data_IF_682981302857
#
_entry.id   IF_682981302857
#
_cell.length_a   1.000
_cell.length_b   1.000
_cell.length_c   1.000
_cell.angle_alpha   90.00
_cell.angle_beta   90.00
_cell.angle_gamma   90.00
#
_symmetry.space_group_name_H-M   'P 1'
#
loop_
_entity.id
_entity.type
_entity.pdbx_description
1 polymer ?
#
# COMPACT_ATOMS: atom_id res chain seq x y z
N UNK A 1 -17.06 16.71 -25.63
CA UNK A 1 -17.80 15.35 -26.05
C UNK A 1 -16.61 14.40 -26.93
N UNK A 2 -15.83 13.63 -25.91
CA UNK A 2 -15.23 12.64 -26.73
C UNK A 2 -15.19 10.95 -26.35
N UNK A 3 -15.67 10.56 -27.54
CA UNK A 3 -16.11 8.69 -28.02
C UNK A 3 -14.94 8.34 -28.20
N UNK A 4 -14.98 7.09 -27.15
CA UNK A 4 -13.72 5.98 -27.22
C UNK A 4 -14.58 4.72 -28.44
N UNK A 5 -13.55 4.84 -29.04
CA UNK A 5 -13.94 3.64 -29.90
C UNK A 5 -13.11 2.77 -29.30
N UNK A 6 -12.96 1.41 -28.90
CA UNK A 6 -12.61 0.39 -28.67
C UNK A 6 -11.99 -0.13 -30.14
N UNK A 7 -10.84 -0.61 -29.77
CA UNK A 7 -10.17 -1.45 -30.68
C UNK A 7 -8.69 -1.83 -30.02
N UNK A 8 -8.60 -3.11 -29.05
CA UNK A 8 -7.72 -4.04 -29.29
C UNK A 8 -6.51 -3.81 -28.98
N UNK A 9 -6.12 -3.87 -27.39
CA UNK A 9 -4.75 -4.75 -27.05
C UNK A 9 -5.04 -5.80 -26.45
N UNK A 10 -4.03 -6.67 -27.35
CA UNK A 10 -4.66 -8.46 -27.08
C UNK A 10 -3.11 -8.96 -26.67
N UNK A 11 -3.09 -9.20 -25.61
CA UNK A 11 -2.22 -10.08 -24.94
C UNK A 11 -2.44 -10.69 -23.64
N UNK A 12 -3.29 -11.73 -24.04
CA UNK A 12 -3.51 -12.39 -22.48
C UNK A 12 -2.48 -13.48 -22.07
N UNK A 13 -2.30 -13.52 -20.71
CA UNK A 13 -1.39 -14.68 -20.30
C UNK A 13 -2.53 -15.23 -19.46
N UNK A 14 -3.72 -16.16 -19.85
CA UNK A 14 -4.71 -16.64 -19.61
C UNK A 14 -4.83 -16.87 -17.97
N UNK A 15 -5.53 -16.43 -16.83
CA UNK A 15 -6.51 -16.54 -16.20
C UNK A 15 -6.61 -15.36 -15.43
N UNK A 16 -6.92 -14.09 -15.91
CA UNK A 16 -7.51 -13.15 -15.07
C UNK A 16 -8.52 -13.10 -14.88
N UNK A 17 -9.22 -13.87 -14.34
CA UNK A 17 -10.78 -13.94 -13.26
C UNK A 17 -11.18 -11.92 -13.44
N UNK A 18 -11.97 -11.99 -13.98
CA UNK A 18 -12.77 -10.39 -14.23
C UNK A 18 -13.57 -10.72 -13.24
N UNK A 19 -13.37 -10.02 -11.87
CA UNK A 19 -14.54 -10.39 -10.80
C UNK A 19 -15.06 -8.87 -11.01
N UNK A 20 -16.28 -8.96 -10.87
CA UNK A 20 -16.99 -7.84 -11.30
C UNK A 20 -17.00 -6.60 -9.74
N UNK A 21 -16.54 -5.81 -9.36
CA UNK A 21 -15.81 -5.06 -8.50
C UNK A 21 -17.57 -3.92 -7.78
N UNK A 22 -18.53 -4.56 -8.00
CA UNK A 22 -19.91 -3.96 -7.76
C UNK A 22 -20.30 -4.27 -5.90
N UNK A 23 -19.31 -5.21 -5.59
CA UNK A 23 -19.42 -5.72 -4.62
C UNK A 23 -18.47 -5.32 -3.29
N UNK A 24 -17.52 -4.15 -3.82
CA UNK A 24 -16.82 -3.97 -2.99
C UNK A 24 -17.28 -2.56 -1.87
N UNK A 25 -17.25 -3.13 -0.45
CA UNK A 25 -18.38 -2.70 0.21
C UNK A 25 -16.82 -0.91 0.19
N UNK A 26 -17.86 0.30 0.02
CA UNK A 26 -17.11 1.74 0.01
C UNK A 26 -16.61 1.48 1.36
N UNK A 27 -15.38 2.37 1.49
CA UNK A 27 -14.86 3.24 3.09
C UNK A 27 -16.50 3.76 3.75
N UNK A 28 -16.30 3.20 4.98
CA UNK A 28 -17.76 3.71 5.25
C UNK A 28 -18.10 5.19 5.38
N UNK A 29 -19.13 5.57 4.92
CA UNK A 29 -19.24 7.37 5.02
C UNK A 29 -19.81 7.67 5.97
N UNK A 30 -19.03 8.56 6.55
CA UNK A 30 -18.87 9.63 7.30
C UNK A 30 -20.33 9.11 8.50
N UNK A 31 -20.57 8.86 9.19
CA UNK A 31 -21.32 8.77 10.11
C UNK A 31 -21.89 10.06 11.19
N UNK A 32 -22.68 10.47 10.80
CA UNK A 32 -23.09 12.08 11.98
C UNK A 32 -23.41 11.63 13.41
N UNK A 33 -21.81 11.85 14.18
CA UNK A 33 -21.96 11.48 15.91
C UNK A 33 -23.16 11.20 15.99
N UNK A 34 -22.90 9.79 16.99
CA UNK A 34 -23.47 9.49 18.35
C UNK A 34 -22.76 9.27 19.25
N UNK A 35 -22.26 9.80 20.41
CA UNK A 35 -21.54 9.38 21.60
C UNK A 35 -21.67 7.95 22.07
N UNK A 36 -21.32 6.93 21.38
CA UNK A 36 -20.48 5.63 21.68
C UNK A 36 -19.55 4.69 21.15
N UNK A 37 -18.42 5.12 21.21
CA UNK A 37 -17.08 3.96 21.35
C UNK A 37 -17.04 3.22 19.83
N UNK A 38 -17.27 4.34 18.69
CA UNK A 38 -16.67 3.95 17.08
C UNK A 38 -15.28 4.01 17.04
N UNK A 39 -14.46 3.20 17.38
CA UNK A 39 -12.39 2.89 16.78
C UNK A 39 -12.26 3.86 15.55
N UNK A 40 -12.34 4.83 15.13
CA UNK A 40 -12.06 5.20 13.90
C UNK A 40 -10.38 4.34 13.73
N UNK A 41 -10.65 3.52 12.22
CA UNK A 41 -9.27 3.40 11.73
C UNK A 41 -8.46 4.29 11.26
N UNK A 42 -7.45 4.62 11.87
CA UNK A 42 -6.37 5.83 11.65
C UNK A 42 -5.38 5.23 10.48
N UNK A 43 -5.44 3.76 10.51
CA UNK A 43 -4.56 3.26 9.77
C UNK A 43 -5.19 2.16 8.74
N UNK A 44 -5.13 1.87 7.80
CA UNK A 44 -5.79 0.97 6.51
C UNK A 44 -4.86 0.01 5.80
N UNK A 45 -4.61 -1.41 6.18
CA UNK A 45 -3.64 -2.33 5.47
C UNK A 45 -4.41 -3.42 4.17
N UNK A 46 -3.99 -2.85 2.94
CA UNK A 46 -4.73 -3.83 2.23
C UNK A 46 -3.96 -4.95 1.54
N UNK A 47 -4.31 -6.00 1.35
CA UNK A 47 -3.57 -7.00 0.76
C UNK A 47 -4.06 -7.59 -0.73
N UNK A 48 -3.47 -7.35 -2.09
CA UNK A 48 -4.08 -7.77 -2.76
C UNK A 48 -3.09 -8.36 -3.75
N UNK A 49 -3.56 -10.15 -3.39
CA UNK A 49 -3.15 -11.07 -4.90
C UNK A 49 -3.70 -11.08 -6.36
N UNK A 50 -5.12 -10.64 -6.18
CA UNK A 50 -5.42 -10.39 -7.34
C UNK A 50 -5.52 -9.01 -8.33
N UNK A 51 -5.56 -8.44 -7.47
CA UNK A 51 -5.47 -6.71 -7.89
C UNK A 51 -4.43 -6.42 -8.46
N UNK A 52 -4.80 -5.63 -9.46
CA UNK A 52 -4.16 -4.64 -10.05
C UNK A 52 -2.78 -3.70 -8.81
N UNK A 53 -1.73 -3.40 -9.40
CA UNK A 53 -0.86 -2.63 -8.66
C UNK A 53 -1.47 -0.94 -8.28
N UNK A 54 -2.45 -1.00 -9.79
CA UNK A 54 -2.84 0.43 -9.98
C UNK A 54 -3.97 0.61 -9.06
N UNK A 55 -4.77 -0.32 -9.18
CA UNK A 55 -6.29 -0.57 -8.66
C UNK A 55 -6.01 -0.74 -7.00
N UNK A 56 -4.67 -0.95 -6.17
CA UNK A 56 -4.40 -0.96 -4.90
C UNK A 56 -4.09 0.64 -4.44
N UNK A 57 -3.43 0.99 -5.79
CA UNK A 57 -2.94 2.49 -5.86
C UNK A 57 -3.71 3.47 -5.75
N UNK A 58 -4.92 3.39 -6.69
CA UNK A 58 -6.24 4.46 -6.64
C UNK A 58 -6.95 4.59 -5.57
N UNK A 59 -6.87 3.48 -4.41
CA UNK A 59 -7.42 3.70 -3.05
C UNK A 59 -7.34 4.95 -2.18
N UNK A 60 -6.13 5.26 -2.37
CA UNK A 60 -5.05 6.10 -2.03
C UNK A 60 -6.45 7.85 -1.48
N UNK A 61 -6.94 7.93 -2.83
CA UNK A 61 -7.76 8.93 -3.41
C UNK A 61 -8.87 9.02 -2.28
N UNK A 62 -9.09 7.89 -2.20
CA UNK A 62 -10.64 7.28 -1.12
C UNK A 62 -10.42 7.56 0.35
N UNK A 63 -9.66 6.94 0.57
CA UNK A 63 -9.01 7.02 2.14
C UNK A 63 -8.42 8.19 2.69
N UNK A 64 -7.88 8.93 2.07
CA UNK A 64 -7.43 10.09 2.01
C UNK A 64 -8.05 11.78 1.42
N UNK A 65 -9.63 10.60 1.03
CA UNK A 65 -10.22 12.05 1.30
C UNK A 65 -11.14 12.58 2.57
N UNK A 66 -11.92 13.62 2.41
CA UNK A 66 -12.32 14.48 3.73
C UNK A 66 -13.60 13.67 4.18
N UNK A 67 -13.90 12.36 3.49
CA UNK A 67 -14.96 11.68 4.48
C UNK A 67 -14.22 10.65 5.00
N UNK A 68 -12.95 10.43 5.45
CA UNK A 68 -12.76 9.51 6.59
C UNK A 68 -11.43 9.95 7.17
N UNK A 69 -11.45 9.35 8.77
CA UNK A 69 -10.45 9.79 9.09
C UNK A 69 -8.68 9.18 9.20
N UNK A 70 -8.45 8.49 7.70
CA UNK A 70 -7.62 7.61 7.61
C UNK A 70 -6.35 8.06 7.11
N UNK A 71 -5.07 8.23 8.14
CA UNK A 71 -4.19 9.00 8.25
C UNK A 71 -3.20 7.90 7.46
N UNK A 72 -2.93 6.77 7.62
CA UNK A 72 -2.24 5.56 6.81
C UNK A 72 -2.56 4.75 6.30
N UNK A 73 -2.12 4.60 4.95
CA UNK A 73 -2.56 3.71 4.06
C UNK A 73 -1.34 2.25 3.36
N UNK A 74 -1.40 1.37 3.83
CA UNK A 74 -0.22 0.22 3.69
C UNK A 74 -1.05 -0.41 2.26
N UNK A 75 -0.47 -0.46 1.03
CA UNK A 75 -0.82 -1.35 -0.03
C UNK A 75 0.60 -2.55 0.10
N UNK A 76 -0.25 -3.82 -0.02
CA UNK A 76 0.93 -4.94 -0.02
C UNK A 76 0.22 -6.22 -1.37
N UNK A 77 1.08 -5.88 -2.78
CA UNK A 77 0.86 -6.62 -4.05
C UNK A 77 1.64 -7.53 -3.72
N UNK A 78 1.13 -9.06 -3.93
CA UNK A 78 1.37 -10.27 -3.59
C UNK A 78 1.30 -11.02 -5.24
N UNK A 79 2.48 -10.55 -6.09
CA UNK A 79 2.82 -11.42 -7.08
C UNK A 79 2.62 -12.85 -7.05
N UNK A 80 1.68 -13.41 -7.99
CA UNK A 80 2.12 -14.83 -8.16
C UNK A 80 2.77 -15.43 -8.30
N UNK A 81 3.37 -16.95 -7.50
CA UNK A 81 4.38 -17.89 -7.56
C UNK A 81 4.97 -17.96 -9.00
N UNK A 82 6.16 -17.63 -9.18
CA UNK A 82 6.88 -18.05 -10.86
C UNK A 82 6.54 -19.60 -10.74
N UNK A 83 7.20 -20.07 -11.77
CA UNK A 83 7.09 -21.56 -12.07
C UNK A 83 8.17 -22.47 -11.18
N UNK A 84 9.10 -21.36 -11.26
CA UNK A 84 10.65 -21.53 -10.54
C UNK A 84 11.12 -21.60 -9.12
N UNK A 85 9.61 -21.50 -8.19
CA UNK A 85 8.74 -21.11 -6.71
C UNK A 85 9.68 -19.71 -6.32
N UNK A 86 10.15 -18.46 -7.39
CA UNK A 86 10.01 -17.43 -7.17
C UNK A 86 8.78 -16.66 -6.64
N UNK A 87 8.85 -15.56 -5.52
CA UNK A 87 7.59 -14.70 -5.32
C UNK A 87 8.43 -13.52 -5.37
N UNK A 88 7.79 -12.26 -5.68
CA UNK A 88 7.88 -11.42 -5.23
C UNK A 88 6.29 -10.57 -4.47
N UNK A 89 6.90 -9.72 -3.54
CA UNK A 89 6.16 -8.86 -2.94
C UNK A 89 6.43 -7.44 -2.86
N UNK A 90 5.44 -6.20 -2.97
CA UNK A 90 5.63 -5.34 -3.21
C UNK A 90 5.18 -3.97 -1.82
N UNK A 91 5.36 -3.40 -1.28
CA UNK A 91 4.81 -2.60 -0.03
C UNK A 91 5.08 -1.63 -0.41
N UNK A 92 3.85 -0.53 -0.67
CA UNK A 92 3.82 1.02 -0.78
C UNK A 92 2.96 1.92 0.48
N UNK A 93 3.44 2.02 0.77
CA UNK A 93 3.38 2.92 2.45
C UNK A 93 3.10 4.16 1.98
N UNK A 94 1.82 5.09 2.26
CA UNK A 94 1.23 6.24 1.75
C UNK A 94 1.00 6.69 3.38
N UNK A 95 1.48 8.42 3.64
CA UNK A 95 0.32 9.06 4.46
C UNK A 95 0.23 10.13 3.99
N UNK A 96 -1.37 10.35 4.78
CA UNK A 96 -1.74 11.76 4.21
C UNK A 96 -1.52 13.26 4.65
N UNK A 97 -0.80 13.19 5.66
CA UNK A 97 0.47 14.73 5.75
C UNK A 97 1.24 14.76 5.10
N UNK A 98 1.65 14.19 3.58
CA UNK A 98 2.52 14.72 2.80
C UNK A 98 2.00 15.40 1.68
N UNK A 99 2.95 16.23 1.38
CA UNK A 99 2.89 17.32 0.38
C UNK A 99 2.12 16.80 -0.62
N UNK A 100 2.07 15.30 -1.20
CA UNK A 100 0.95 14.64 -2.18
C UNK A 100 1.09 13.23 -1.67
N UNK A 101 0.29 13.55 -1.44
CA UNK A 101 -0.37 11.73 -0.60
C UNK A 101 -1.04 10.81 -1.00
N UNK A 102 -1.08 11.26 -3.00
CA UNK A 102 -0.80 10.02 -3.63
C UNK A 102 0.46 9.60 -4.12
N UNK A 103 1.29 10.20 -3.96
CA UNK A 103 2.78 9.27 -3.89
C UNK A 103 2.85 8.67 -2.26
N UNK A 104 3.46 7.42 -2.72
CA UNK A 104 3.61 6.55 -1.81
C UNK A 104 5.28 7.11 -1.05
N UNK A 105 5.14 6.79 0.20
CA UNK A 105 5.92 8.01 0.92
C UNK A 105 7.27 7.09 0.53
N UNK A 106 7.20 5.51 0.67
CA UNK A 106 8.25 4.81 0.22
C UNK A 106 7.98 3.54 -0.65
N UNK A 107 8.74 2.77 -1.18
CA UNK A 107 8.03 1.55 -1.50
C UNK A 107 9.39 0.00 -1.32
N UNK A 108 8.85 -0.62 -0.74
CA UNK A 108 9.96 -1.70 -1.01
C UNK A 108 9.43 -3.07 -1.20
N UNK A 109 10.28 -3.94 -2.40
CA UNK A 109 10.24 -4.67 -2.68
C UNK A 109 10.57 -5.60 -2.51
N UNK A 110 10.34 -7.35 -2.00
CA UNK A 110 10.84 -8.25 -1.01
C UNK A 110 10.42 -9.28 -2.50
N UNK A 111 11.80 -9.80 -2.94
CA UNK A 111 11.39 -11.02 -3.92
C UNK A 111 12.92 -11.64 -4.23
N UNK A 112 13.00 -13.01 -4.83
CA UNK A 112 13.79 -13.56 -5.10
C UNK A 112 14.23 -13.71 -6.23
N UNK A 113 14.27 -12.67 -6.80
CA UNK A 113 13.99 -12.14 -8.34
C UNK A 113 14.12 -10.72 -8.97
N UNK A 114 14.44 -10.08 -9.80
CA UNK A 114 14.23 -9.08 -10.21
C UNK A 114 12.39 -8.42 -10.07
N UNK A 115 12.21 -7.37 -9.96
CA UNK A 115 11.00 -6.92 -10.25
C UNK A 115 10.77 -6.96 -11.99
N UNK A 116 9.99 -7.20 -12.87
CA UNK A 116 9.30 -6.94 -13.52
C UNK A 116 9.34 -5.95 -13.93
N UNK A 117 9.67 -5.25 -15.25
CA UNK A 117 10.15 -4.46 -16.22
C UNK A 117 8.68 -3.75 -16.54
N UNK A 118 7.49 -3.77 -16.58
CA UNK A 118 6.29 -3.30 -15.96
C UNK A 118 5.94 -2.69 -14.97
N UNK A 119 5.85 -3.30 -13.74
CA UNK A 119 6.23 -2.88 -12.37
C UNK A 119 6.85 -1.22 -11.98
N UNK A 120 8.61 -2.02 -12.21
CA UNK A 120 9.34 -0.57 -12.45
C UNK A 120 8.98 0.27 -13.10
N UNK A 121 8.30 0.46 -14.46
CA UNK A 121 7.92 1.34 -15.09
C UNK A 121 6.51 2.05 -14.81
N UNK A 122 5.85 1.45 -13.40
CA UNK A 122 4.53 1.68 -13.38
C UNK A 122 4.91 2.82 -11.83
N UNK A 123 6.34 2.07 -11.36
CA UNK A 123 6.51 3.03 -10.01
C UNK A 123 7.32 4.51 -10.86
N UNK A 124 8.31 4.49 -11.74
CA UNK A 124 8.58 5.30 -12.35
C UNK A 124 8.23 6.49 -12.81
N UNK A 125 7.17 6.20 -13.82
CA UNK A 125 6.25 7.03 -14.54
C UNK A 125 5.21 7.35 -14.15
N UNK A 126 4.06 6.31 -13.58
CA UNK A 126 2.84 6.45 -12.30
C UNK A 126 3.09 7.06 -11.26
N UNK A 127 3.68 6.76 -10.16
CA UNK A 127 3.97 7.27 -9.10
C UNK A 127 4.97 8.60 -9.63
N UNK A 128 5.60 9.23 -10.51
CA UNK A 128 6.69 9.78 -10.38
C UNK A 128 7.75 9.46 -9.10
N UNK A 129 8.01 8.21 -8.70
CA UNK A 129 8.54 7.95 -7.50
C UNK A 129 9.80 7.50 -8.08
N UNK A 130 11.12 7.85 -7.00
CA UNK A 130 12.30 8.30 -7.02
C UNK A 130 12.92 6.86 -6.90
N UNK A 131 13.74 6.07 -7.94
CA UNK A 131 14.65 5.21 -7.62
C UNK A 131 15.15 5.06 -6.56
N UNK A 132 16.01 6.40 -5.81
CA UNK A 132 16.08 6.03 -4.59
C UNK A 132 15.61 5.76 -3.61
N UNK A 133 14.22 5.79 -3.19
CA UNK A 133 13.35 5.39 -2.32
C UNK A 133 13.07 3.71 -2.30
N UNK A 134 13.31 2.55 -3.64
CA UNK A 134 13.13 1.99 -3.67
C UNK A 134 14.45 1.00 -3.34
N UNK A 135 13.52 0.12 -1.92
CA UNK A 135 14.34 -0.78 -1.37
C UNK A 135 13.97 -2.19 -1.62
N UNK A 136 15.22 -3.52 -2.33
CA UNK A 136 14.95 -4.65 -2.92
C UNK A 136 15.38 -5.12 -1.60
N UNK A 137 14.50 -6.04 -0.74
CA UNK A 137 15.06 -7.41 0.27
C UNK A 137 14.50 -8.66 -0.74
N UNK A 138 15.34 -9.70 -0.55
CA UNK A 138 15.25 -11.36 -0.92
C UNK A 138 16.00 -11.86 -1.90
N UNK A 139 17.07 -11.36 -2.59
CA UNK A 139 17.51 -12.66 -3.11
C UNK A 139 19.35 -12.12 -2.69
N UNK A 140 19.80 -12.91 -2.67
CA UNK A 140 21.61 -12.82 -1.81
C UNK A 140 21.45 -12.37 -0.08
N UNK A 141 20.35 -11.73 0.52
CA UNK A 141 20.63 -11.24 1.50
C UNK A 141 20.46 -12.30 3.00
N UNK A 142 20.58 -11.79 4.04
CA UNK A 142 20.53 -11.97 5.11
C UNK A 142 18.79 -12.87 5.47
N UNK A 143 18.92 -13.98 5.77
CA UNK A 143 17.73 -15.10 5.61
C UNK A 143 16.96 -14.02 7.13
N UNK A 144 15.20 -14.03 6.73
CA UNK A 144 14.22 -13.41 7.66
C UNK A 144 14.37 -13.93 9.21
N UNK A 145 14.93 -14.21 9.56
CA UNK A 145 14.86 -15.14 10.97
C UNK A 145 15.93 -14.36 11.64
N UNK A 146 17.00 -13.47 11.48
CA UNK A 146 17.96 -12.59 12.46
C UNK A 146 17.04 -11.71 13.09
N UNK A 147 17.30 -11.33 14.44
CA UNK A 147 16.66 -10.29 15.21
C UNK A 147 17.36 -9.10 14.88
N UNK A 148 16.62 -7.99 14.55
CA UNK A 148 16.64 -6.80 14.21
C UNK A 148 17.22 -6.63 12.92
N UNK A 149 16.17 -7.11 12.25
CA UNK A 149 16.43 -6.17 10.63
C UNK A 149 15.72 -5.37 9.62
N UNK A 150 16.36 -4.19 10.16
CA UNK A 150 15.97 -2.84 9.79
C UNK A 150 15.75 -2.61 8.48
N UNK A 151 16.19 -3.79 7.35
CA UNK A 151 15.66 -3.96 6.04
C UNK A 151 14.46 -4.59 5.75
N UNK A 152 13.64 -4.71 6.87
CA UNK A 152 12.77 -5.56 6.97
C UNK A 152 11.73 -4.94 8.00
N UNK A 153 12.07 -3.80 8.35
CA UNK A 153 10.55 -2.74 9.45
C UNK A 153 10.18 -1.60 8.93
N UNK A 154 9.64 -1.19 8.96
CA UNK A 154 8.59 -0.22 8.58
C UNK A 154 8.49 0.70 9.90
N UNK A 155 8.84 1.90 10.10
CA UNK A 155 8.89 2.65 11.25
C UNK A 155 7.48 3.32 10.53
N UNK A 156 6.48 3.08 11.64
CA UNK A 156 5.61 4.42 11.93
C UNK A 156 5.31 5.37 12.92
N UNK A 157 5.68 6.60 12.44
CA UNK A 157 5.47 7.91 13.28
C UNK A 157 4.14 7.59 14.37
N UNK A 158 4.37 7.52 15.34
CA UNK A 158 3.32 7.37 16.78
C UNK A 158 3.01 8.53 16.56
N UNK A 159 2.91 10.27 16.27
CA UNK A 159 2.21 10.96 15.84
C UNK A 159 0.88 10.91 15.13
N UNK A 160 1.37 10.33 14.20
CA UNK A 160 -0.01 9.93 12.75
C UNK A 160 -0.79 8.75 13.27
N UNK A 161 -0.38 7.58 14.03
CA UNK A 161 -1.22 6.48 14.93
C UNK A 161 -2.33 7.04 16.18
N UNK A 162 -1.88 8.61 16.49
CA UNK A 162 -2.36 8.80 17.53
C UNK A 162 -3.04 10.32 17.71
N UNK A 163 -3.11 10.91 15.98
CA UNK A 163 -3.27 11.89 15.43
C UNK A 163 -5.17 12.48 15.65
N UNK A 164 -5.56 12.94 16.39
CA UNK A 164 -7.02 13.31 16.60
C UNK A 164 -7.18 12.33 17.67
N UNK A 165 -6.28 11.55 18.59
CA UNK A 165 -6.91 10.86 19.68
C UNK A 165 -7.43 12.04 20.62
N UNK A 166 -8.19 12.00 21.35
CA UNK A 166 -8.81 13.10 22.39
C UNK A 166 -8.09 12.93 23.46
N UNK A 167 -7.48 12.24 24.08
CA UNK A 167 -6.61 11.91 25.31
C UNK A 167 -4.56 12.05 24.68
N UNK A 168 -4.34 12.15 23.74
CA UNK A 168 -3.17 12.96 22.96
C UNK A 168 -2.46 11.38 22.87
N UNK A 169 -0.96 11.52 22.58
CA UNK A 169 -0.03 9.90 22.93
C UNK A 169 0.61 9.73 24.51
N UNK A 170 0.00 8.56 24.46
CA UNK A 170 0.13 8.20 26.35
C UNK A 170 1.91 8.80 26.83
N UNK A 171 2.38 8.91 28.24
CA UNK A 171 3.70 9.11 28.45
C UNK A 171 4.69 7.71 27.79
N UNK A 172 5.58 7.94 27.70
CA UNK A 172 6.56 7.15 27.58
C UNK A 172 6.44 6.38 26.72
N UNK A 173 5.40 6.65 25.58
CA UNK A 173 5.41 5.96 23.90
C UNK A 173 6.73 6.11 23.48
N UNK A 174 6.98 5.57 22.52
CA UNK A 174 8.22 5.69 21.49
C UNK A 174 7.71 6.68 20.19
N UNK A 175 8.84 7.23 19.78
CA UNK A 175 8.53 8.37 18.85
C UNK A 175 7.94 7.82 17.50
N UNK A 176 8.17 6.08 17.46
CA UNK A 176 7.57 5.67 16.03
C UNK A 176 7.66 3.42 16.45
N UNK A 177 6.35 2.84 15.90
CA UNK A 177 6.14 1.84 15.99
C UNK A 177 6.50 1.12 14.87
N UNK A 178 7.43 -0.06 14.95
CA UNK A 178 8.46 -1.03 13.92
C UNK A 178 7.40 -2.04 13.38
N UNK A 179 6.61 -1.91 12.29
CA UNK A 179 5.98 -2.87 11.09
C UNK A 179 7.00 -4.32 11.03
N UNK A 180 7.17 -5.18 11.69
CA UNK A 180 7.93 -6.43 10.83
C UNK A 180 7.15 -6.52 9.61
N UNK A 181 8.07 -6.62 8.16
CA UNK A 181 7.08 -6.82 7.13
C UNK A 181 7.85 -8.39 6.11
#
# INVERSE_FOLDING_TARGET
MFNWNLHKLDVMGKTDITVNTRDRQQPPQRQVINATSNSYSIMVIEIGSTESLNSLHELVTGYFSSHTNIQIYLAIKLFSRYRDCTFALLVLFYRCDQLNPTVPCFVKSFETTNLHISITRFLLNILNFSANYLTSVGCGQVTCDSPNLPDYQLAIPTDLLFDNVPTGIPNDTPDDFFLDL
#
